data_IF_424379760517
#
_entry.id   IF_424379760517
#
_cell.length_a   1.000
_cell.length_b   1.000
_cell.length_c   1.000
_cell.angle_alpha   90.00
_cell.angle_beta   90.00
_cell.angle_gamma   90.00
#
_symmetry.space_group_name_H-M   'P 1'
#
loop_
_entity.id
_entity.type
_entity.pdbx_description
1 polymer ?
#
# COMPACT_ATOMS: atom_id res chain seq x y z
N UNK A 1 5.31 -11.19 -9.41
CA UNK A 1 3.86 -10.11 -9.77
C UNK A 1 3.01 -10.64 -9.18
N UNK A 2 1.90 -10.63 -7.75
CA UNK A 2 1.11 -10.80 -7.43
C UNK A 2 -0.26 -9.75 -7.80
N UNK A 3 -1.24 -10.82 -8.10
CA UNK A 3 -2.56 -9.68 -9.02
C UNK A 3 -3.24 -10.40 -8.16
N UNK A 4 -4.15 -9.29 -7.28
CA UNK A 4 -5.95 -9.89 -6.78
C UNK A 4 -6.89 -9.85 -8.21
N UNK A 5 -7.68 -10.72 -8.35
CA UNK A 5 -8.54 -11.07 -9.37
C UNK A 5 -9.73 -9.89 -9.27
N UNK A 6 -9.98 -9.53 -7.70
CA UNK A 6 -11.35 -8.19 -7.45
C UNK A 6 -10.25 -7.37 -7.68
N UNK A 7 -9.13 -7.26 -7.39
CA UNK A 7 -9.15 -5.69 -7.97
C UNK A 7 -8.43 -5.49 -9.60
N UNK A 8 -7.90 -6.38 -10.08
CA UNK A 8 -8.04 -6.93 -11.49
C UNK A 8 -9.11 -6.15 -12.74
N UNK A 9 -10.46 -7.39 -11.77
CA UNK A 9 -11.94 -6.19 -12.62
C UNK A 9 -12.15 -5.12 -12.70
N UNK A 10 -11.60 -4.24 -11.77
CA UNK A 10 -11.62 -3.08 -11.87
C UNK A 10 -11.30 -2.55 -13.15
N UNK A 11 -10.32 -2.85 -13.59
CA UNK A 11 -9.59 -2.26 -14.93
C UNK A 11 -10.36 -3.25 -15.96
N UNK A 12 -10.43 -4.75 -15.95
CA UNK A 12 -10.69 -5.32 -17.27
C UNK A 12 -12.61 -6.11 -16.70
N UNK A 13 -13.35 -6.28 -17.91
CA UNK A 13 -14.48 -6.69 -17.54
C UNK A 13 -14.06 -8.24 -17.94
N UNK A 14 -13.93 -9.12 -16.73
CA UNK A 14 -13.28 -10.37 -16.56
C UNK A 14 -14.82 -11.25 -16.58
N UNK A 15 -15.99 -10.56 -15.82
CA UNK A 15 -17.12 -11.39 -15.67
C UNK A 15 -17.86 -11.70 -17.25
N UNK A 16 -17.53 -10.82 -17.73
CA UNK A 16 -18.15 -10.78 -19.04
C UNK A 16 -18.28 -11.89 -20.11
N UNK A 17 -16.51 -12.51 -19.91
CA UNK A 17 -16.21 -13.74 -20.50
C UNK A 17 -16.06 -15.14 -20.07
N UNK A 18 -16.94 -15.18 -18.62
CA UNK A 18 -16.60 -16.36 -18.15
C UNK A 18 -16.07 -16.90 -17.91
N UNK A 19 -14.73 -17.00 -17.56
CA UNK A 19 -13.66 -18.22 -17.52
C UNK A 19 -13.54 -17.68 -15.91
N UNK A 20 -12.65 -19.21 -15.61
CA UNK A 20 -12.38 -19.07 -14.19
C UNK A 20 -10.84 -18.58 -14.24
N UNK A 21 -10.76 -18.52 -12.50
CA UNK A 21 -9.12 -18.04 -12.64
C UNK A 21 -8.22 -18.73 -12.95
N UNK A 22 -8.61 -20.32 -12.92
CA UNK A 22 -7.46 -21.23 -13.43
C UNK A 22 -7.34 -21.54 -15.07
N UNK A 23 -8.32 -20.83 -15.84
CA UNK A 23 -8.92 -20.36 -16.85
C UNK A 23 -7.92 -19.52 -17.63
N UNK A 24 -7.94 -18.32 -16.82
CA UNK A 24 -6.90 -17.11 -17.02
C UNK A 24 -6.07 -17.35 -16.76
N UNK A 25 -5.19 -17.90 -15.33
CA UNK A 25 -4.00 -18.41 -15.13
C UNK A 25 -3.40 -19.00 -16.51
N UNK A 26 -3.77 -20.40 -16.94
CA UNK A 26 -3.36 -20.96 -17.98
C UNK A 26 -3.31 -20.01 -19.07
N UNK A 27 -4.25 -19.19 -19.98
CA UNK A 27 -4.73 -18.24 -20.81
C UNK A 27 -3.14 -17.68 -20.81
N UNK A 28 -2.80 -16.77 -19.44
CA UNK A 28 -1.96 -16.01 -19.56
C UNK A 28 -0.10 -16.25 -19.45
N UNK A 29 -0.34 -17.89 -19.30
CA UNK A 29 0.78 -18.29 -19.04
C UNK A 29 1.09 -19.13 -20.17
N UNK A 30 0.50 -19.29 -21.29
CA UNK A 30 0.64 -19.61 -22.69
C UNK A 30 0.89 -18.77 -23.50
N UNK A 31 0.71 -17.13 -23.01
CA UNK A 31 1.39 -16.23 -23.20
C UNK A 31 2.17 -15.48 -23.08
N UNK A 32 3.42 -16.00 -22.33
CA UNK A 32 4.18 -15.90 -21.29
C UNK A 32 4.04 -14.76 -20.63
N UNK A 33 3.22 -15.10 -19.51
CA UNK A 33 2.86 -13.98 -18.40
C UNK A 33 2.68 -15.42 -17.13
N UNK A 34 3.74 -16.69 -17.12
CA UNK A 34 3.59 -17.22 -16.33
C UNK A 34 3.27 -17.39 -14.47
N UNK A 35 1.69 -18.42 -14.56
CA UNK A 35 1.36 -18.16 -13.50
C UNK A 35 1.97 -19.48 -12.46
N UNK A 36 2.59 -18.79 -11.66
CA UNK A 36 3.70 -20.43 -10.95
C UNK A 36 2.41 -20.61 -9.60
N UNK A 37 1.29 -19.70 -9.01
CA UNK A 37 0.36 -20.03 -8.36
C UNK A 37 -0.41 -19.26 -8.58
N UNK A 38 -2.23 -20.10 -8.22
CA UNK A 38 -3.35 -19.47 -7.41
C UNK A 38 -3.47 -19.75 -5.86
N UNK A 39 -3.43 -18.62 -5.19
CA UNK A 39 -3.35 -18.35 -4.06
C UNK A 39 -5.00 -17.68 -3.65
N UNK A 40 -5.54 -18.43 -3.20
CA UNK A 40 -7.07 -18.21 -2.54
C UNK A 40 -6.96 -17.46 -0.95
N UNK A 41 -8.20 -16.52 -0.91
CA UNK A 41 -8.01 -15.96 0.12
C UNK A 41 -9.64 -15.94 0.65
N UNK A 42 -9.79 -16.38 1.91
CA UNK A 42 -8.74 -16.64 3.31
C UNK A 42 -7.48 -18.49 2.67
N UNK A 43 -6.91 -18.24 2.79
CA UNK A 43 -5.45 -20.06 2.62
C UNK A 43 -6.29 -20.69 3.67
N UNK A 44 -5.89 -20.76 5.18
CA UNK A 44 -6.19 -21.70 5.79
C UNK A 44 -7.45 -21.61 6.92
N UNK A 45 -7.95 -20.92 6.61
CA UNK A 45 -9.46 -20.48 7.27
C UNK A 45 -10.28 -20.27 5.94
N UNK A 46 -11.68 -20.65 6.79
CA UNK A 46 -12.95 -20.75 6.37
C UNK A 46 -13.51 -19.16 6.08
N UNK A 47 -13.11 -18.35 7.18
CA UNK A 47 -14.04 -17.25 7.04
C UNK A 47 -15.70 -17.93 7.31
N UNK A 48 -15.66 -19.00 7.73
CA UNK A 48 -17.20 -19.27 8.05
C UNK A 48 -17.82 -19.17 9.58
N UNK A 49 -18.97 -18.21 9.30
CA UNK A 49 -19.71 -17.43 10.53
C UNK A 49 -18.42 -16.06 11.14
N UNK A 50 -17.68 -15.45 10.06
CA UNK A 50 -17.25 -14.07 10.15
C UNK A 50 -17.76 -13.56 9.18
N UNK A 51 -18.51 -12.42 9.95
CA UNK A 51 -19.20 -11.35 9.34
C UNK A 51 -19.02 -10.09 9.63
N UNK A 52 -19.70 -8.82 8.95
CA UNK A 52 -18.92 -7.63 9.06
C UNK A 52 -20.04 -7.21 10.40
N UNK A 53 -19.56 -6.47 11.57
CA UNK A 53 -20.52 -5.78 12.58
C UNK A 53 -20.16 -4.36 12.43
N UNK A 54 -20.84 -3.78 13.20
CA UNK A 54 -20.72 -2.29 13.94
C UNK A 54 -20.80 -2.36 15.45
N UNK A 55 -20.12 -2.07 15.48
CA UNK A 55 -19.79 -1.62 17.19
C UNK A 55 -20.59 -0.22 17.14
N UNK A 56 -21.89 -1.14 18.41
CA UNK A 56 -22.96 0.22 18.65
C UNK A 56 -22.68 0.92 19.51
N UNK A 57 -21.91 0.34 20.64
CA UNK A 57 -21.43 0.99 21.96
C UNK A 57 -20.34 -0.09 22.59
N UNK A 58 -19.69 0.89 23.05
CA UNK A 58 -18.94 0.18 24.13
C UNK A 58 -18.80 0.40 25.90
N UNK A 59 -19.03 -0.12 26.98
CA UNK A 59 -18.69 0.17 28.28
C UNK A 59 -17.54 -0.56 28.65
N UNK A 60 -17.14 0.25 30.23
CA UNK A 60 -15.79 -0.41 30.78
C UNK A 60 -15.89 -1.66 31.25
N UNK A 61 -15.07 -2.55 31.13
CA UNK A 61 -15.44 -3.70 32.02
C UNK A 61 -15.44 -3.42 33.12
N UNK A 62 -16.14 -4.70 34.15
CA UNK A 62 -16.32 -4.35 35.52
C UNK A 62 -15.55 -4.73 36.67
N UNK A 63 -14.74 -5.58 35.88
CA UNK A 63 -13.36 -6.14 36.46
C UNK A 63 -12.38 -6.68 36.01
N UNK A 64 -11.88 -5.47 34.84
CA UNK A 64 -10.51 -5.02 34.39
C UNK A 64 -10.49 -3.88 33.82
N UNK A 65 -9.19 -3.23 34.28
CA UNK A 65 -9.30 -1.85 33.73
C UNK A 65 -8.79 -1.53 32.47
N UNK A 66 -8.17 -2.61 31.44
CA UNK A 66 -7.89 -2.92 30.12
C UNK A 66 -8.29 -3.52 29.29
N UNK A 67 -9.92 -3.79 29.75
CA UNK A 67 -11.19 -4.75 28.63
C UNK A 67 -11.89 -3.68 28.60
N UNK A 68 -13.10 -3.50 27.69
CA UNK A 68 -14.38 -3.30 27.65
C UNK A 68 -14.87 -4.39 26.93
N UNK A 69 -16.24 -3.98 27.11
CA UNK A 69 -17.41 -4.95 26.27
C UNK A 69 -17.95 -3.78 25.30
N UNK A 70 -17.25 -4.21 23.94
CA UNK A 70 -17.60 -3.75 22.93
C UNK A 70 -19.42 -4.99 22.76
N UNK A 71 -20.50 -3.66 22.29
CA UNK A 71 -21.61 -4.26 21.69
C UNK A 71 -21.76 -4.17 20.45
N UNK A 72 -21.65 -4.73 19.64
CA UNK A 72 -21.22 -5.45 17.89
C UNK A 72 -22.29 -5.79 17.48
N UNK A 73 -23.03 -5.01 16.52
CA UNK A 73 -24.67 -5.26 15.61
C UNK A 73 -24.24 -5.97 14.33
N UNK A 74 -24.23 -7.34 14.63
CA UNK A 74 -24.04 -7.97 12.83
C UNK A 74 -25.13 -8.69 12.07
N UNK A 75 -26.07 -7.55 12.31
CA UNK A 75 -27.13 -7.58 11.44
C UNK A 75 -28.59 -8.31 12.28
N UNK A 76 -28.04 -9.29 13.02
CA UNK A 76 -29.59 -9.45 13.75
C UNK A 76 -29.74 -9.22 15.55
N UNK A 77 -28.84 -7.63 15.32
CA UNK A 77 -28.77 -7.53 16.76
C UNK A 77 -27.31 -7.17 17.42
N UNK A 78 -27.35 -6.63 18.73
CA UNK A 78 -25.91 -6.67 19.30
C UNK A 78 -25.69 -7.70 19.96
N UNK A 79 -24.49 -8.01 20.22
CA UNK A 79 -23.51 -9.12 20.66
C UNK A 79 -22.56 -8.92 21.57
N UNK A 80 -22.45 -8.96 22.60
CA UNK A 80 -21.26 -8.64 23.50
C UNK A 80 -20.15 -9.63 23.29
N UNK A 81 -18.74 -8.78 23.04
CA UNK A 81 -17.73 -8.96 23.05
C UNK A 81 -16.40 -8.29 23.66
N UNK A 82 -15.95 -8.76 24.87
CA UNK A 82 -14.68 -8.44 25.78
C UNK A 82 -13.80 -8.55 24.72
N UNK A 83 -13.24 -7.26 25.03
CA UNK A 83 -11.85 -7.08 24.18
C UNK A 83 -10.55 -6.11 24.77
N UNK A 84 -9.22 -6.00 24.42
CA UNK A 84 -8.56 -5.38 25.32
C UNK A 84 -7.77 -4.40 24.22
N UNK A 85 -8.21 -4.71 23.40
CA UNK A 85 -7.78 -3.94 21.76
C UNK A 85 -7.71 -1.83 22.28
N UNK A 86 -6.44 -1.75 21.96
CA UNK A 86 -6.55 -0.26 22.33
C UNK A 86 -6.77 0.89 21.37
N UNK A 87 -7.58 0.01 20.19
CA UNK A 87 -8.42 1.22 19.55
C UNK A 87 -9.61 1.19 19.40
N UNK A 88 -10.17 0.36 20.44
CA UNK A 88 -11.59 -0.02 21.03
C UNK A 88 -11.44 0.64 21.87
N UNK A 89 -12.18 1.96 22.49
CA UNK A 89 -12.67 2.77 24.01
C UNK A 89 -13.71 2.70 24.03
N UNK A 90 -14.22 3.39 25.35
CA UNK A 90 -15.98 3.72 25.38
C UNK A 90 -16.31 4.71 24.40
N UNK A 91 -15.76 5.57 23.75
CA UNK A 91 -15.80 6.22 22.83
C UNK A 91 -16.43 6.09 20.92
N UNK A 92 -16.30 4.97 21.34
CA UNK A 92 -15.75 3.85 19.73
C UNK A 92 -17.41 3.59 19.53
N UNK A 93 -18.08 4.19 18.24
CA UNK A 93 -19.22 3.89 18.25
C UNK A 93 -19.30 4.06 16.46
N UNK A 94 -20.45 3.35 15.52
CA UNK A 94 -20.12 3.79 13.91
C UNK A 94 -19.05 2.84 13.51
N UNK A 95 -18.05 1.74 14.62
CA UNK A 95 -16.75 1.62 13.70
C UNK A 95 -17.41 0.22 12.85
N UNK A 96 -17.15 -0.25 11.91
CA UNK A 96 -16.97 -1.39 10.95
C UNK A 96 -15.97 -2.05 11.29
N UNK A 97 -16.66 -3.50 11.87
CA UNK A 97 -15.56 -4.37 12.40
C UNK A 97 -15.33 -6.06 11.95
N UNK A 98 -14.66 -6.68 12.07
CA UNK A 98 -14.81 -8.01 11.18
C UNK A 98 -14.92 -8.72 13.00
N UNK A 99 -16.17 -9.62 13.01
CA UNK A 99 -16.87 -10.15 14.29
C UNK A 99 -17.08 -12.05 14.15
N UNK A 100 -15.96 -12.18 14.34
CA UNK A 100 -16.40 -14.25 14.50
C UNK A 100 -17.30 -14.70 15.28
N UNK A 101 -18.68 -15.11 15.26
CA UNK A 101 -19.60 -15.81 16.03
C UNK A 101 -19.03 -16.99 16.22
N UNK A 102 -19.68 -17.44 17.26
CA UNK A 102 -19.65 -18.97 17.99
C UNK A 102 -19.70 -19.64 17.15
N UNK A 103 -18.69 -20.53 17.09
CA UNK A 103 -18.72 -21.66 16.01
C UNK A 103 -17.32 -21.45 14.65
N UNK A 104 -17.05 -20.28 14.43
CA UNK A 104 -16.11 -19.86 14.01
C UNK A 104 -14.68 -20.35 14.24
N UNK A 105 -14.25 -20.33 12.89
CA UNK A 105 -12.53 -20.36 13.52
C UNK A 105 -11.54 -19.49 12.99
N UNK A 106 -10.97 -19.00 13.91
CA UNK A 106 -9.85 -17.80 13.94
C UNK A 106 -8.26 -18.09 14.05
N UNK A 107 -7.74 -17.66 13.86
CA UNK A 107 -6.26 -17.82 14.44
C UNK A 107 -5.92 -17.73 15.53
N UNK A 108 -4.95 -18.38 16.43
CA UNK A 108 -4.71 -17.99 17.68
C UNK A 108 -3.66 -16.99 18.29
N UNK A 109 -4.50 -15.73 18.05
CA UNK A 109 -3.25 -15.02 18.28
C UNK A 109 -2.37 -15.22 19.65
N UNK A 110 -2.48 -15.59 20.26
CA UNK A 110 -1.86 -16.01 22.02
C UNK A 110 -0.82 -17.15 22.40
N UNK A 111 -0.97 -17.90 21.03
CA UNK A 111 -0.13 -19.32 21.58
C UNK A 111 -0.03 -20.22 19.81
N UNK A 112 1.07 -20.21 19.72
CA UNK A 112 1.29 -21.15 18.21
C UNK A 112 0.73 -22.32 18.23
N UNK A 113 0.37 -22.77 19.67
CA UNK A 113 0.22 -23.91 19.45
C UNK A 113 -1.02 -24.86 20.14
N UNK A 114 -2.32 -24.57 19.67
CA UNK A 114 -2.95 -24.88 18.27
C UNK A 114 -2.90 -23.80 17.24
N UNK A 115 -2.87 -23.32 16.39
CA UNK A 115 -2.52 -22.46 15.78
C UNK A 115 -4.07 -21.71 15.34
N UNK A 116 -5.32 -22.16 15.28
CA UNK A 116 -6.47 -22.41 15.71
C UNK A 116 -7.24 -22.54 16.89
N UNK A 117 -8.36 -21.03 16.97
CA UNK A 117 -9.44 -21.44 17.77
C UNK A 117 -10.56 -21.82 17.16
N UNK A 118 -11.59 -22.13 18.05
CA UNK A 118 -12.97 -22.13 17.96
C UNK A 118 -13.38 -21.25 18.49
N UNK A 119 -13.92 -19.81 17.79
CA UNK A 119 -14.90 -19.01 19.08
C UNK A 119 -16.30 -19.60 19.95
N UNK A 120 -15.86 -19.33 20.96
CA UNK A 120 -16.92 -20.02 21.90
C UNK A 120 -17.80 -18.70 22.66
N UNK A 121 -19.20 -19.09 23.32
CA UNK A 121 -19.31 -18.21 24.33
C UNK A 121 -19.01 -18.30 25.20
N UNK A 122 -18.09 -17.19 26.44
CA UNK A 122 -17.91 -17.73 27.64
C UNK A 122 -17.70 -16.24 28.48
N UNK A 123 -17.01 -16.25 29.34
CA UNK A 123 -17.08 -15.43 30.46
C UNK A 123 -15.64 -14.96 30.78
N UNK A 124 -15.15 -13.75 30.79
CA UNK A 124 -14.00 -13.27 30.96
C UNK A 124 -13.85 -12.34 31.71
N UNK A 125 -13.28 -12.71 33.21
CA UNK A 125 -12.93 -12.14 34.18
C UNK A 125 -14.93 -12.09 34.59
N UNK A 126 -15.90 -12.44 34.24
CA UNK A 126 -17.46 -12.64 34.81
C UNK A 126 -18.16 -11.83 33.74
N UNK A 127 -17.46 -11.09 32.92
CA UNK A 127 -18.45 -10.51 31.70
C UNK A 127 -18.64 -11.25 30.59
N UNK A 128 -19.93 -11.44 29.78
CA UNK A 128 -20.14 -12.10 29.37
C UNK A 128 -19.72 -11.80 27.86
N UNK A 129 -18.84 -12.70 26.66
CA UNK A 129 -18.03 -12.53 25.60
C UNK A 129 -18.72 -13.73 24.60
N UNK A 130 -19.42 -13.28 23.59
CA UNK A 130 -20.02 -14.22 22.60
C UNK A 130 -19.57 -14.34 21.49
N UNK A 131 -19.00 -13.13 21.38
CA UNK A 131 -18.31 -13.00 19.90
C UNK A 131 -16.99 -12.95 20.26
N UNK A 132 -16.18 -12.69 19.19
CA UNK A 132 -14.64 -11.91 18.78
C UNK A 132 -14.61 -11.01 17.62
N UNK A 133 -13.78 -9.71 18.09
CA UNK A 133 -14.11 -8.79 16.98
C UNK A 133 -12.47 -9.08 16.74
N UNK A 134 -12.07 -9.60 15.78
CA UNK A 134 -10.62 -9.76 15.18
C UNK A 134 -9.72 -8.87 14.68
N UNK A 135 -8.41 -9.14 14.79
CA UNK A 135 -7.33 -8.39 14.74
C UNK A 135 -7.01 -8.93 12.79
N UNK A 136 -5.98 -8.49 12.03
CA UNK A 136 -5.40 -9.06 11.20
C UNK A 136 -4.95 -10.48 11.18
N UNK A 137 -4.19 -10.73 12.41
CA UNK A 137 -3.58 -11.61 13.04
C UNK A 137 -4.58 -12.89 12.89
N UNK A 138 -5.78 -12.50 13.75
CA UNK A 138 -7.15 -13.67 13.91
C UNK A 138 -7.56 -13.97 12.42
N UNK A 139 -7.48 -12.99 11.72
CA UNK A 139 -8.22 -13.29 10.40
C UNK A 139 -7.23 -13.94 9.82
N UNK A 140 -5.97 -13.93 9.86
CA UNK A 140 -4.99 -15.08 8.87
C UNK A 140 -4.28 -13.76 7.50
N UNK A 141 -4.82 -12.46 7.83
CA UNK A 141 -4.01 -11.99 6.91
C UNK A 141 -2.96 -11.34 6.71
N UNK A 142 -2.35 -10.80 8.40
CA UNK A 142 -1.25 -11.03 8.17
C UNK A 142 -0.53 -10.94 9.82
N UNK A 143 0.48 -10.40 10.66
CA UNK A 143 0.80 -11.19 11.96
C UNK A 143 1.03 -9.75 12.87
N UNK A 144 -0.63 -8.85 12.42
CA UNK A 144 -0.29 -7.29 13.62
C UNK A 144 -1.58 -8.10 14.22
N UNK A 145 -1.31 -8.23 15.87
CA UNK A 145 -2.40 -7.77 16.66
C UNK A 145 -2.67 -7.06 17.32
N UNK A 146 -2.32 -6.23 16.96
CA UNK A 146 -2.05 -4.37 18.26
C UNK A 146 -3.56 -4.03 18.57
N UNK A 147 -4.39 -4.40 17.56
CA UNK A 147 -5.37 -3.86 17.61
C UNK A 147 -6.55 -4.47 17.20
N UNK A 148 -8.14 -4.24 16.98
CA UNK A 148 -8.87 -4.81 15.57
C UNK A 148 -8.75 -4.33 14.43
N UNK A 149 -9.39 -4.91 13.91
CA UNK A 149 -9.67 -5.00 12.35
C UNK A 149 -10.18 -3.79 12.22
N UNK A 150 -10.20 -2.81 11.69
CA UNK A 150 -11.37 -1.91 11.22
C UNK A 150 -11.35 -1.77 9.70
N UNK A 151 -12.79 -1.42 9.31
CA UNK A 151 -13.15 -2.01 8.04
C UNK A 151 -13.65 -0.57 7.30
N UNK A 152 -13.76 -0.10 5.87
CA UNK A 152 -14.32 0.74 5.40
C UNK A 152 -15.80 1.58 5.97
N UNK A 153 -15.99 2.48 6.06
CA UNK A 153 -17.13 2.55 6.72
C UNK A 153 -18.66 2.40 5.94
N UNK A 154 -18.42 1.82 4.67
CA UNK A 154 -18.97 1.87 3.79
C UNK A 154 -19.78 -0.28 3.72
N UNK A 155 -18.87 -1.09 4.74
CA UNK A 155 -19.21 -1.84 4.72
C UNK A 155 -20.50 -2.28 5.16
N UNK A 156 -20.98 -3.44 4.01
CA UNK A 156 -22.59 -3.55 4.75
C UNK A 156 -22.46 -4.48 6.14
N UNK A 157 -23.34 -4.19 7.25
CA UNK A 157 -23.06 -5.01 8.23
C UNK A 157 -23.92 -6.07 7.94
N UNK A 158 -23.49 -7.45 8.36
CA UNK A 158 -24.20 -8.66 8.22
C UNK A 158 -23.87 -9.59 7.25
N UNK A 159 -23.10 -8.53 6.64
CA UNK A 159 -22.40 -9.19 5.23
C UNK A 159 -20.76 -10.77 5.78
N UNK A 160 -21.10 -11.62 5.21
CA UNK A 160 -20.02 -12.88 5.12
C UNK A 160 -18.86 -11.90 4.53
N UNK A 161 -17.81 -11.73 5.75
CA UNK A 161 -16.51 -11.40 5.71
C UNK A 161 -15.63 -12.00 4.55
N UNK A 162 -15.86 -13.17 3.88
CA UNK A 162 -15.31 -14.10 2.51
C UNK A 162 -16.17 -13.49 1.73
N UNK A 163 -17.39 -12.82 1.36
CA UNK A 163 -18.04 -12.05 0.53
C UNK A 163 -17.36 -10.45 0.16
N UNK A 164 -16.97 -10.04 1.34
CA UNK A 164 -16.23 -9.05 1.22
C UNK A 164 -14.93 -8.96 0.88
N UNK A 165 -14.32 -9.52 1.45
CA UNK A 165 -12.63 -9.51 1.40
C UNK A 165 -12.43 -10.84 0.79
N UNK A 166 -12.83 -12.08 0.41
CA UNK A 166 -12.54 -12.88 -0.16
C UNK A 166 -12.11 -12.47 -1.65
N UNK A 167 -10.77 -13.35 -1.87
CA UNK A 167 -9.89 -13.25 -3.51
C UNK A 167 -9.16 -14.47 -3.69
N UNK A 168 -8.93 -14.47 -4.82
CA UNK A 168 -7.93 -15.02 -5.68
C UNK A 168 -6.83 -14.12 -6.42
N UNK A 169 -5.64 -14.39 -5.45
CA UNK A 169 -4.18 -13.93 -6.29
C UNK A 169 -3.50 -14.95 -7.08
N UNK A 170 -2.80 -14.41 -8.39
CA UNK A 170 -2.28 -14.97 -9.20
C UNK A 170 -0.96 -14.37 -8.94
N UNK A 171 0.28 -15.72 -8.42
CA UNK A 171 1.53 -15.00 -8.51
C UNK A 171 2.27 -15.31 -10.17
N UNK A 172 2.21 -14.17 -10.28
CA UNK A 172 3.10 -14.17 -11.87
C UNK A 172 4.55 -13.97 -12.00
N UNK A 173 5.32 -14.96 -12.83
CA UNK A 173 6.71 -14.72 -13.09
C UNK A 173 6.71 -14.17 -14.20
N UNK A 174 7.16 -12.68 -13.95
CA UNK A 174 7.79 -12.14 -15.10
C UNK A 174 8.90 -12.07 -15.69
N UNK A 175 9.41 -12.22 -16.44
CA UNK A 175 10.78 -12.14 -17.40
C UNK A 175 11.05 -10.30 -17.48
N UNK A 176 11.98 -10.15 -17.88
CA UNK A 176 12.60 -9.00 -17.85
C UNK A 176 12.13 -8.07 -18.94
N UNK A 177 11.36 -8.38 -20.19
CA UNK A 177 11.16 -7.77 -21.09
C UNK A 177 9.68 -7.56 -20.78
N UNK A 178 8.84 -8.12 -19.73
CA UNK A 178 7.52 -7.96 -19.71
C UNK A 178 7.43 -6.39 -18.24
N UNK A 179 8.59 -5.74 -18.46
CA UNK A 179 8.37 -4.78 -17.28
C UNK A 179 7.02 -4.00 -17.46
N UNK A 180 6.56 -3.91 -18.19
CA UNK A 180 5.01 -3.01 -18.50
C UNK A 180 3.75 -3.85 -17.63
N UNK A 181 3.92 -4.96 -17.13
CA UNK A 181 3.24 -5.93 -16.50
C UNK A 181 3.34 -5.99 -15.28
N UNK A 182 4.38 -5.02 -14.75
CA UNK A 182 4.78 -5.08 -13.05
C UNK A 182 3.72 -3.72 -12.80
N UNK A 183 2.65 -4.09 -13.21
CA UNK A 183 1.07 -3.37 -12.44
C UNK A 183 -0.26 -4.17 -12.72
N UNK A 184 -0.96 -3.72 -12.36
CA UNK A 184 -2.41 -3.60 -12.29
C UNK A 184 -2.56 -3.51 -13.43
N UNK A 185 -3.17 -2.40 -14.00
CA UNK A 185 -3.55 -1.63 -15.62
C UNK A 185 -2.38 -2.67 -16.18
N UNK A 186 -1.30 -2.64 -16.23
CA UNK A 186 -0.81 -3.30 -17.00
C UNK A 186 -0.64 -4.91 -17.45
N UNK A 187 -0.90 -5.84 -16.57
CA UNK A 187 -1.82 -6.97 -16.49
C UNK A 187 -3.02 -7.00 -17.55
N UNK A 188 -4.35 -6.25 -16.54
CA UNK A 188 -5.28 -5.77 -17.47
C UNK A 188 -5.41 -5.82 -18.95
N UNK A 189 -4.34 -4.78 -19.52
CA UNK A 189 -4.28 -4.91 -20.81
C UNK A 189 -3.69 -5.87 -21.60
N UNK A 190 -2.94 -7.14 -20.90
CA UNK A 190 -2.81 -8.02 -21.49
C UNK A 190 -3.74 -8.92 -21.30
N UNK A 191 -4.50 -9.01 -20.51
CA UNK A 191 -5.92 -10.05 -19.94
C UNK A 191 -6.82 -9.42 -21.37
N UNK A 192 -6.93 -8.28 -21.47
CA UNK A 192 -7.92 -7.53 -22.28
C UNK A 192 -7.44 -8.40 -23.53
N UNK A 193 -6.49 -8.00 -24.08
CA UNK A 193 -5.72 -8.34 -25.17
C UNK A 193 -6.54 -9.74 -25.43
N UNK A 194 -5.91 -10.49 -24.54
CA UNK A 194 -6.04 -12.60 -24.98
C UNK A 194 -7.43 -12.87 -24.81
N UNK A 195 -8.35 -12.22 -24.08
CA UNK A 195 -9.68 -12.80 -23.51
C UNK A 195 -10.73 -12.00 -24.49
N UNK A 196 -10.43 -10.67 -24.96
CA UNK A 196 -11.15 -9.63 -25.90
C UNK A 196 -12.36 -8.92 -24.56
N UNK A 197 -12.20 -8.91 -23.37
CA UNK A 197 -13.00 -8.79 -22.58
C UNK A 197 -12.38 -6.68 -22.37
N UNK A 198 -13.21 -6.16 -21.80
CA UNK A 198 -13.18 -4.76 -22.15
C UNK A 198 -12.61 -4.48 -21.26
N UNK A 199 -11.41 -3.21 -21.12
CA UNK A 199 -10.41 -2.61 -20.67
C UNK A 199 -11.62 -1.30 -20.04
N UNK A 200 -10.97 -0.87 -18.62
CA UNK A 200 -11.98 0.06 -18.32
C UNK A 200 -10.80 1.26 -17.68
N UNK A 201 -9.46 1.27 -17.77
CA UNK A 201 -8.95 1.92 -16.87
C UNK A 201 -9.12 3.39 -17.32
N UNK A 202 -9.52 4.23 -16.25
CA UNK A 202 -9.90 5.43 -16.26
C UNK A 202 -8.08 6.36 -15.83
N UNK A 203 -7.78 7.09 -16.87
CA UNK A 203 -6.76 8.32 -16.74
C UNK A 203 -6.56 9.11 -15.60
N UNK A 204 -5.68 9.06 -14.74
CA UNK A 204 -5.76 10.31 -13.86
C UNK A 204 -6.28 11.70 -14.01
N UNK A 205 -7.10 11.92 -13.38
CA UNK A 205 -7.46 13.66 -13.44
C UNK A 205 -6.91 14.76 -13.21
N UNK A 206 -5.89 15.57 -13.71
CA UNK A 206 -5.62 16.63 -12.90
C UNK A 206 -6.35 17.42 -12.31
N UNK A 207 -6.79 17.83 -11.11
CA UNK A 207 -7.96 18.55 -10.26
C UNK A 207 -6.85 20.04 -10.19
N UNK A 208 -7.57 20.69 -11.20
CA UNK A 208 -6.79 22.29 -11.27
C UNK A 208 -6.57 22.47 -9.52
N UNK A 209 -5.68 22.88 -8.72
CA UNK A 209 -4.94 22.91 -7.60
C UNK A 209 -6.04 24.84 -7.37
N UNK A 210 -6.37 24.79 -5.87
CA UNK A 210 -6.95 25.86 -5.45
C UNK A 210 -6.51 27.34 -5.75
N UNK A 211 -6.72 28.10 -5.41
CA UNK A 211 -6.07 29.90 -5.28
C UNK A 211 -4.84 29.36 -4.85
N UNK A 212 -3.77 29.62 -4.49
CA UNK A 212 -2.04 29.73 -4.69
C UNK A 212 -1.03 29.62 -5.82
N UNK A 213 -0.26 29.81 -5.40
CA UNK A 213 1.31 30.27 -5.96
C UNK A 213 1.56 28.80 -6.82
N UNK A 214 1.89 29.31 -7.71
CA UNK A 214 2.68 27.57 -8.61
C UNK A 214 3.28 26.75 -7.90
N UNK A 215 3.34 25.83 -8.22
CA UNK A 215 4.70 24.65 -7.57
C UNK A 215 5.94 25.28 -7.72
N UNK A 216 6.24 25.85 -9.28
CA UNK A 216 7.60 26.67 -9.27
C UNK A 216 7.84 27.66 -8.23
N UNK A 217 6.83 27.79 -7.54
CA UNK A 217 7.19 28.86 -6.54
C UNK A 217 7.74 28.58 -5.24
N UNK A 218 7.57 27.22 -5.02
CA UNK A 218 7.76 26.46 -3.88
C UNK A 218 8.95 25.03 -4.32
N UNK A 219 9.27 24.67 -5.26
CA UNK A 219 10.42 24.09 -5.67
C UNK A 219 11.32 24.09 -7.50
N UNK A 220 12.15 24.00 -7.16
CA UNK A 220 12.75 24.14 -9.07
C UNK A 220 13.54 22.87 -9.16
N UNK A 221 13.03 22.30 -10.15
CA UNK A 221 13.72 20.76 -10.81
C UNK A 221 15.08 21.63 -11.54
N UNK A 222 15.95 20.88 -11.98
CA UNK A 222 17.37 20.51 -12.29
C UNK A 222 18.03 19.57 -12.70
N UNK A 223 17.64 18.88 -13.97
CA UNK A 223 18.05 17.94 -14.87
C UNK A 223 19.42 17.96 -15.14
N UNK A 224 20.22 17.40 -14.33
CA UNK A 224 21.96 17.85 -14.87
C UNK A 224 22.48 16.90 -16.27
N UNK A 225 22.01 15.52 -16.21
CA UNK A 225 22.03 14.27 -16.37
C UNK A 225 20.53 13.97 -17.55
N UNK A 226 20.70 14.54 -18.59
CA UNK A 226 18.89 13.78 -19.09
C UNK A 226 18.89 12.63 -20.14
N UNK A 227 20.02 11.91 -20.22
CA UNK A 227 20.12 10.38 -20.82
C UNK A 227 20.07 9.53 -19.78
N UNK A 228 20.19 10.06 -18.36
CA UNK A 228 19.97 9.03 -17.56
C UNK A 228 18.72 9.24 -16.29
N UNK A 229 18.05 10.63 -16.51
CA UNK A 229 16.80 11.01 -16.36
C UNK A 229 16.21 11.61 -17.37
N UNK A 230 15.13 11.16 -18.28
CA UNK A 230 14.48 11.98 -19.12
C UNK A 230 13.16 12.60 -18.77
N UNK A 231 12.72 12.16 -17.30
CA UNK A 231 11.71 13.00 -17.00
C UNK A 231 11.69 12.94 -15.33
N UNK A 232 11.69 14.28 -14.88
CA UNK A 232 11.36 14.42 -13.44
C UNK A 232 10.10 15.14 -12.99
N UNK A 233 9.13 14.81 -12.38
CA UNK A 233 8.23 15.82 -12.12
C UNK A 233 8.39 15.52 -10.53
N UNK A 234 8.20 16.99 -9.93
CA UNK A 234 7.66 17.39 -8.42
C UNK A 234 6.67 17.48 -8.23
N UNK A 235 5.98 17.30 -7.70
CA UNK A 235 4.02 17.48 -6.90
C UNK A 235 4.04 17.96 -5.62
N UNK A 236 3.37 19.18 -5.37
CA UNK A 236 3.86 20.04 -4.45
C UNK A 236 2.01 19.31 -4.06
N UNK A 237 2.22 18.23 -2.68
CA UNK A 237 0.76 18.31 -1.70
C UNK A 237 1.00 18.85 -0.41
N UNK A 238 0.12 20.14 0.08
CA UNK A 238 0.11 20.69 1.55
C UNK A 238 -1.22 19.83 2.53
N UNK A 239 -0.94 20.45 3.66
CA UNK A 239 -1.85 20.22 4.37
C UNK A 239 -1.98 18.23 4.52
N UNK A 240 -1.48 17.51 4.54
CA UNK A 240 -1.29 16.22 4.46
C UNK A 240 -1.62 15.72 5.90
N UNK A 241 -2.17 14.32 5.80
CA UNK A 241 -2.55 14.09 7.68
C UNK A 241 -1.79 12.68 7.53
N UNK A 242 -0.33 12.49 7.99
CA UNK A 242 0.06 11.42 7.85
C UNK A 242 0.74 10.33 9.21
N UNK A 243 -0.67 10.62 10.24
CA UNK A 243 -0.56 10.50 11.42
C UNK A 243 -1.53 9.15 11.71
N UNK A 244 -2.60 9.26 10.55
CA UNK A 244 -3.71 8.06 10.57
C UNK A 244 -3.20 6.85 9.93
N UNK A 245 -3.77 6.02 9.29
CA UNK A 245 -3.46 4.93 8.66
C UNK A 245 -4.44 5.18 7.49
N UNK A 246 -4.08 4.44 6.40
CA UNK A 246 -4.57 4.43 4.96
C UNK A 246 -5.57 3.63 5.08
N UNK A 247 -6.87 4.22 3.97
CA UNK A 247 -7.66 3.62 3.97
C UNK A 247 -8.08 1.82 4.41
N UNK A 248 -8.45 1.00 4.76
CA UNK A 248 -8.12 -0.05 4.53
C UNK A 248 -8.30 -1.00 3.71
N UNK A 249 -9.19 -0.62 2.45
CA UNK A 249 -9.45 -0.78 0.77
C UNK A 249 -7.56 -0.84 0.38
N UNK A 250 -7.05 -0.11 0.81
CA UNK A 250 -5.96 0.31 0.29
C UNK A 250 -4.90 -0.47 0.90
N UNK A 251 -4.33 -0.70 2.21
CA UNK A 251 -3.73 -1.25 3.05
C UNK A 251 -4.40 -2.63 2.68
N UNK A 252 -5.16 -3.43 2.33
CA UNK A 252 -5.65 -4.92 2.34
C UNK A 252 -4.77 -5.07 0.45
N UNK A 253 -5.01 -4.25 -0.18
CA UNK A 253 -4.48 -4.47 -1.57
C UNK A 253 -3.12 -4.59 -1.85
N UNK A 254 -2.52 -3.97 -0.38
CA UNK A 254 -1.10 -3.74 -0.05
C UNK A 254 -0.46 -5.08 0.18
N UNK A 255 -1.25 -6.02 1.20
CA UNK A 255 -0.99 -7.00 1.97
C UNK A 255 -1.29 -8.13 0.48
N UNK A 256 -2.19 -7.82 0.17
CA UNK A 256 -2.45 -9.35 -0.91
C UNK A 256 -1.40 -9.23 -1.76
N UNK A 257 -0.37 -7.93 -2.34
CA UNK A 257 0.75 -7.87 -2.79
C UNK A 257 1.57 -8.54 -2.06
N UNK A 258 1.75 -8.49 -0.72
CA UNK A 258 2.98 -9.03 0.04
C UNK A 258 3.68 -7.81 0.51
N UNK A 259 2.68 -6.14 0.04
CA UNK A 259 3.71 -5.72 0.61
C UNK A 259 3.09 -5.29 2.44
N UNK A 260 3.95 -5.15 3.29
CA UNK A 260 3.47 -4.19 4.57
C UNK A 260 3.38 -3.05 4.52
N UNK A 261 1.93 -2.35 5.35
CA UNK A 261 1.62 -1.04 5.29
C UNK A 261 2.11 -0.34 6.36
N UNK A 262 2.82 0.89 5.45
CA UNK A 262 3.68 1.12 6.73
C UNK A 262 3.09 2.66 7.28
N UNK A 263 2.53 3.70 6.21
CA UNK A 263 1.63 5.21 6.73
C UNK A 263 1.11 5.81 5.10
N UNK A 264 0.24 6.20 5.70
CA UNK A 264 -0.81 6.92 4.71
C UNK A 264 0.24 7.43 3.10
N UNK A 265 0.90 8.34 3.20
CA UNK A 265 1.87 8.36 2.34
C UNK A 265 2.90 7.66 1.40
N UNK A 266 3.42 6.68 2.37
CA UNK A 266 4.23 5.34 1.93
C UNK A 266 3.22 4.22 1.01
N UNK A 267 2.20 3.92 1.76
CA UNK A 267 1.21 3.28 0.98
C UNK A 267 0.57 3.69 -0.72
N UNK A 268 -0.46 5.18 -0.29
CA UNK A 268 0.00 5.75 -1.60
C UNK A 268 0.40 5.39 -2.62
N UNK A 269 1.86 5.81 -2.46
CA UNK A 269 2.90 5.95 -2.82
C UNK A 269 3.46 4.22 -4.05
N UNK A 270 3.47 3.23 -2.81
CA UNK A 270 3.23 1.68 -3.33
C UNK A 270 2.04 1.43 -3.89
N UNK A 271 1.02 1.63 -3.77
CA UNK A 271 -0.21 1.90 -4.10
C UNK A 271 -0.33 2.02 -5.69
N UNK A 272 0.11 3.08 -6.00
CA UNK A 272 -0.43 3.87 -7.48
C UNK A 272 1.06 3.02 -7.70
N UNK A 273 2.19 2.71 -7.39
CA UNK A 273 3.62 1.64 -8.28
C UNK A 273 2.88 0.78 -8.34
N UNK A 274 1.96 -0.37 -7.77
CA UNK A 274 0.98 -1.88 -8.11
C UNK A 274 0.19 -1.47 -8.88
N UNK A 275 -0.37 0.24 -8.77
CA UNK A 275 -1.79 -0.25 -9.89
C UNK A 275 -1.34 0.55 -11.30
N UNK A 276 0.00 1.60 -11.68
CA UNK A 276 0.49 1.78 -12.82
C UNK A 276 1.68 1.89 -13.22
N UNK A 277 2.35 0.57 -12.29
CA UNK A 277 3.67 0.67 -12.48
C UNK A 277 5.03 1.68 -12.66
N UNK A 278 4.23 3.18 -12.13
CA UNK A 278 5.52 4.21 -11.93
C UNK A 278 5.91 4.38 -9.85
N UNK A 279 6.83 3.80 -9.99
CA UNK A 279 7.43 4.72 -8.57
C UNK A 279 7.58 5.98 -8.35
N UNK A 280 7.21 5.91 -7.14
CA UNK A 280 6.83 7.43 -6.62
C UNK A 280 8.09 7.45 -5.49
N UNK A 281 8.32 8.75 -4.92
CA UNK A 281 8.77 8.87 -3.57
C UNK A 281 8.13 10.06 -3.42
N UNK A 282 8.42 10.39 -1.82
CA UNK A 282 7.47 11.23 -1.29
C UNK A 282 8.44 11.85 0.35
N UNK A 283 8.99 13.00 -0.47
CA UNK A 283 10.31 14.01 0.54
C UNK A 283 9.38 14.65 1.85
N UNK A 284 9.40 14.72 2.96
CA UNK A 284 9.27 15.91 3.51
C UNK A 284 9.28 17.28 2.80
N UNK A 285 8.65 18.06 2.82
CA UNK A 285 8.78 19.41 1.71
C UNK A 285 9.76 20.13 2.73
N UNK A 286 9.27 20.55 4.44
CA UNK A 286 9.63 21.63 5.63
C UNK A 286 11.15 20.82 5.84
N UNK A 287 11.46 19.27 5.50
CA UNK A 287 12.47 19.01 6.09
C UNK A 287 13.61 19.55 4.84
N UNK A 288 12.96 19.32 3.72
CA UNK A 288 13.72 19.97 2.58
C UNK A 288 13.92 21.11 2.47
N UNK A 289 13.35 22.03 2.94
CA UNK A 289 13.62 23.58 3.19
C UNK A 289 14.04 24.23 4.40
N UNK A 290 14.10 23.34 5.39
CA UNK A 290 14.99 23.72 6.26
C UNK A 290 16.41 23.24 6.00
N UNK A 291 16.49 22.21 5.47
CA UNK A 291 18.35 21.83 4.49
C UNK A 291 18.98 22.83 4.07
N UNK A 292 18.10 23.99 3.31
CA UNK A 292 18.61 24.54 2.62
C UNK A 292 18.87 26.24 3.11
N UNK A 293 18.29 26.33 4.37
CA UNK A 293 18.24 27.13 5.57
C UNK A 293 17.21 28.08 5.15
N UNK A 294 15.93 27.36 4.67
CA UNK A 294 14.88 28.03 5.18
C UNK A 294 14.34 28.40 3.43
N UNK A 295 15.00 28.06 2.75
CA UNK A 295 14.39 28.73 1.42
C UNK A 295 13.66 27.89 0.47
N UNK A 296 13.97 28.06 -0.31
CA UNK A 296 12.60 27.10 -1.58
C UNK A 296 13.62 26.20 -1.86
N UNK A 297 13.90 24.79 -1.77
CA UNK A 297 14.69 23.48 -2.86
C UNK A 297 14.81 23.97 -3.59
N UNK A 298 15.98 23.48 -4.29
CA UNK A 298 15.86 23.30 -5.51
C UNK A 298 16.36 21.38 -5.94
N UNK A 299 15.55 20.80 -6.91
CA UNK A 299 15.70 19.48 -6.59
C UNK A 299 16.62 19.50 -7.83
N UNK A 300 17.81 18.74 -7.73
CA UNK A 300 19.20 18.62 -8.70
C UNK A 300 19.33 17.10 -9.10
N UNK A 301 19.11 16.49 -10.52
CA UNK A 301 19.19 15.38 -10.39
C UNK A 301 20.44 15.25 -11.67
N UNK A 302 21.29 15.19 -10.72
CA UNK A 302 22.95 14.79 -11.78
C UNK A 302 23.50 13.36 -10.82
N UNK A 303 24.82 12.88 -11.20
CA UNK A 303 25.77 11.75 -10.92
C UNK A 303 26.50 12.26 -9.82
N UNK A 304 26.77 11.52 -8.83
CA UNK A 304 27.56 11.83 -7.75
C UNK A 304 29.12 12.12 -7.81
N UNK A 305 28.84 12.43 -6.78
CA UNK A 305 30.62 13.30 -7.01
C UNK A 305 31.84 12.32 -6.35
N UNK A 306 33.05 12.27 -6.65
CA UNK A 306 33.89 11.99 -5.85
C UNK A 306 34.22 11.51 -4.51
N UNK A 307 33.68 10.55 -3.83
CA UNK A 307 33.52 10.58 -2.22
C UNK A 307 32.46 10.56 -1.98
N UNK A 308 31.26 11.27 -2.52
CA UNK A 308 30.01 11.53 -1.94
C UNK A 308 29.36 10.69 -1.15
N UNK A 309 28.35 10.31 -0.19
CA UNK A 309 27.84 10.09 1.17
C UNK A 309 26.83 10.34 1.56
N UNK A 310 26.13 9.50 1.01
CA UNK A 310 24.04 9.70 2.06
C UNK A 310 24.47 8.60 3.12
N UNK A 311 23.28 9.04 3.77
CA UNK A 311 22.61 7.80 4.88
C UNK A 311 21.26 7.70 4.08
N UNK A 312 20.58 6.16 3.84
CA UNK A 312 19.95 5.91 3.14
C UNK A 312 18.67 5.49 4.41
N UNK A 313 17.37 5.40 3.74
CA UNK A 313 16.21 5.12 4.93
C UNK A 313 15.97 4.11 5.32
N UNK A 314 17.06 2.89 5.72
CA UNK A 314 17.72 1.71 6.62
C UNK A 314 18.56 1.91 7.39
N UNK A 315 18.97 3.42 7.36
CA UNK A 315 20.28 3.90 8.68
C UNK A 315 21.67 3.93 8.08
N UNK A 316 21.64 3.50 6.85
CA UNK A 316 23.05 2.86 6.41
C UNK A 316 23.41 3.75 5.08
N UNK A 317 24.97 4.43 6.01
CA UNK A 317 25.75 5.32 5.26
C UNK A 317 26.52 4.34 4.03
N UNK A 318 26.47 5.35 2.79
CA UNK A 318 27.04 4.33 1.77
C UNK A 318 27.47 5.78 1.10
N UNK A 319 28.84 4.98 0.55
CA UNK A 319 29.66 5.93 -0.17
C UNK A 319 29.16 5.62 -1.88
N UNK A 320 28.90 6.75 -2.56
CA UNK A 320 28.53 6.54 -4.35
C UNK A 320 29.89 6.80 -4.73
N UNK A 321 29.49 6.42 -6.01
CA UNK A 321 30.04 6.06 -7.31
C UNK A 321 29.89 7.51 -8.22
N UNK A 322 30.36 7.79 -8.61
CA UNK A 322 30.51 8.76 -9.85
C UNK A 322 29.61 8.25 -11.28
N UNK A 323 29.30 6.76 -11.48
CA UNK A 323 28.43 6.14 -12.05
C UNK A 323 26.82 6.68 -11.54
N UNK A 324 26.74 6.72 -10.23
CA UNK A 324 25.25 6.37 -9.76
C UNK A 324 24.52 7.49 -9.90
N UNK A 325 23.27 7.42 -10.28
CA UNK A 325 22.41 8.88 -10.52
C UNK A 325 22.01 9.02 -9.31
N UNK A 326 21.81 10.90 -8.93
CA UNK A 326 21.76 10.77 -7.17
C UNK A 326 20.05 11.97 -7.51
N UNK A 327 19.45 12.21 -6.36
CA UNK A 327 18.61 13.08 -6.06
C UNK A 327 19.11 14.03 -5.10
N UNK A 328 19.37 15.28 -5.41
CA UNK A 328 20.06 16.20 -4.39
C UNK A 328 19.38 17.43 -4.58
N UNK A 329 19.64 18.45 -3.24
CA UNK A 329 19.30 19.56 -2.98
C UNK A 329 20.93 20.30 -3.15
N UNK A 330 20.92 21.89 -2.81
CA UNK A 330 21.88 23.03 -2.64
C UNK A 330 22.48 22.04 -1.48
N UNK A 331 22.59 20.88 -0.91
CA UNK A 331 23.39 20.71 0.45
C UNK A 331 24.19 19.90 -0.30
N UNK A 332 23.40 18.17 -0.94
CA UNK A 332 23.79 17.51 -1.31
C UNK A 332 22.87 16.07 -1.22
N UNK A 333 23.22 15.30 -1.33
CA UNK A 333 22.13 14.10 -1.71
C UNK A 333 20.94 14.02 -1.00
N UNK A 334 19.66 13.68 -1.54
CA UNK A 334 18.88 13.44 -0.63
C UNK A 334 18.05 11.83 -0.71
N UNK A 335 18.59 11.30 -2.11
CA UNK A 335 18.02 9.82 -2.79
C UNK A 335 19.02 9.42 -3.79
N UNK A 336 18.94 7.91 -3.98
CA UNK A 336 19.87 7.59 -5.19
C UNK A 336 18.68 7.09 -6.01
N UNK A 337 18.72 7.33 -6.95
CA UNK A 337 17.66 8.21 -7.90
C UNK A 337 17.10 6.43 -8.42
N UNK A 338 15.84 6.01 -8.13
CA UNK A 338 15.26 5.14 -8.64
C UNK A 338 15.10 3.92 -7.79
N UNK A 339 16.62 4.12 -6.52
CA UNK A 339 16.84 2.94 -5.84
C UNK A 339 16.28 2.78 -4.11
N UNK A 340 16.66 3.78 -3.54
CA UNK A 340 16.28 4.21 -2.28
C UNK A 340 16.38 5.84 -1.67
N UNK A 341 15.53 6.41 -0.97
CA UNK A 341 15.27 7.37 -0.19
C UNK A 341 17.16 7.09 0.68
N UNK A 342 16.83 9.22 1.04
CA UNK A 342 17.82 9.73 1.98
C UNK A 342 16.76 9.65 3.16
N UNK A 343 17.60 9.46 4.62
CA UNK A 343 17.00 9.69 5.91
C UNK A 343 16.62 11.05 5.94
N UNK A 344 17.12 12.03 5.85
CA UNK A 344 17.65 13.09 6.40
C UNK A 344 15.68 14.15 5.72
N UNK A 345 15.42 13.37 4.90
CA UNK A 345 14.17 13.79 3.96
C UNK A 345 13.32 13.16 4.18
N UNK A 346 13.46 11.79 4.95
CA UNK A 346 11.91 11.16 4.80
C UNK A 346 10.66 11.42 5.60
N UNK A 347 9.71 11.01 5.08
CA UNK A 347 8.10 11.57 5.88
C UNK A 347 7.72 10.67 6.95
N UNK A 348 7.54 11.46 8.09
CA UNK A 348 6.49 11.14 9.37
C UNK A 348 5.55 11.47 9.72
N UNK A 349 5.03 11.05 10.95
CA UNK A 349 3.70 11.31 11.63
C UNK A 349 3.55 12.85 11.58
N UNK A 350 4.99 13.24 11.40
CA UNK A 350 4.31 15.24 11.57
C UNK A 350 4.40 15.65 10.64
N UNK A 351 4.85 14.86 9.46
CA UNK A 351 5.15 15.69 7.53
C UNK A 351 3.45 16.29 7.40
N UNK A 352 3.47 17.19 6.82
CA UNK A 352 2.18 18.24 6.68
C UNK A 352 2.73 18.67 4.89
N UNK A 353 3.54 18.93 4.51
CA UNK A 353 3.70 19.14 3.37
C UNK A 353 4.66 18.09 2.49
N UNK A 354 4.27 17.75 1.77
CA UNK A 354 4.88 16.59 0.61
C UNK A 354 5.28 17.26 -0.85
N UNK A 355 7.02 17.34 -0.97
CA UNK A 355 7.22 16.82 -2.43
C UNK A 355 7.51 15.91 -3.04
N UNK A 356 6.63 15.06 -3.82
CA UNK A 356 6.32 14.19 -4.11
C UNK A 356 6.96 14.10 -5.53
N UNK A 357 7.95 13.40 -5.96
CA UNK A 357 8.62 12.60 -6.67
C UNK A 357 8.01 11.17 -7.74
N UNK A 358 7.97 11.80 -8.93
CA UNK A 358 7.48 10.59 -10.05
C UNK A 358 8.59 10.85 -11.13
N UNK A 359 9.71 10.14 -11.62
CA UNK A 359 10.51 10.13 -12.35
C UNK A 359 10.61 8.62 -13.21
N UNK A 360 11.40 9.13 -14.26
CA UNK A 360 12.10 7.96 -15.03
C UNK A 360 13.32 7.96 -15.48
N UNK A 361 13.99 7.33 -14.78
CA UNK A 361 15.07 6.71 -14.98
C UNK A 361 16.16 5.58 -15.79
N UNK A 362 17.16 5.92 -16.41
CA UNK A 362 17.76 4.81 -17.21
C UNK A 362 17.43 3.64 -16.45
N UNK A 363 17.55 2.46 -17.21
CA UNK A 363 17.02 1.46 -16.59
C UNK A 363 18.73 0.59 -16.61
N UNK A 364 19.78 0.74 -17.38
CA UNK A 364 20.70 0.31 -17.02
C UNK A 364 21.45 0.56 -16.19
N UNK A 365 21.76 2.38 -15.67
CA UNK A 365 22.00 2.66 -14.62
C UNK A 365 21.81 2.46 -13.57
N UNK A 366 20.39 2.14 -13.18
CA UNK A 366 19.89 1.69 -12.11
C UNK A 366 20.29 0.74 -11.39
N UNK A 367 19.94 -0.10 -12.24
CA UNK A 367 20.15 -1.82 -12.23
C UNK A 367 21.45 -1.97 -11.71
N UNK A 368 22.21 -1.36 -12.21
CA UNK A 368 24.06 -1.24 -12.20
C UNK A 368 23.97 -1.10 -10.42
N UNK A 369 23.50 0.38 -10.09
CA UNK A 369 23.06 0.95 -8.75
C UNK A 369 23.12 0.29 -8.20
N UNK A 370 21.92 -0.70 -7.96
CA UNK A 370 21.41 -1.62 -7.10
C UNK A 370 21.64 -2.58 -7.19
N UNK A 371 22.49 -3.52 -8.01
CA UNK A 371 23.12 -4.34 -7.81
C UNK A 371 24.45 -4.25 -7.23
N UNK A 372 25.51 -2.74 -7.06
CA UNK A 372 26.57 -2.72 -6.74
C UNK A 372 26.15 -2.31 -4.95
N UNK A 373 25.36 -1.40 -4.92
CA UNK A 373 25.34 -1.35 -3.40
C UNK A 373 24.02 -2.55 -2.82
N UNK A 374 23.65 -3.43 -3.26
CA UNK A 374 23.41 -4.82 -2.81
C UNK A 374 21.35 -4.40 -2.37
N UNK A 375 20.90 -3.36 -3.30
CA UNK A 375 19.90 -3.11 -2.65
C UNK A 375 18.89 -3.15 -3.87
N UNK A 376 18.05 -4.47 -3.40
CA UNK A 376 16.97 -4.77 -4.58
C UNK A 376 15.66 -4.31 -3.61
N UNK A 377 14.96 -3.10 -4.40
CA UNK A 377 13.19 -3.08 -4.30
C UNK A 377 12.23 -2.78 -5.24
N UNK A 378 11.36 -2.84 -4.79
CA UNK A 378 9.92 -2.51 -6.20
C UNK A 378 10.25 -1.63 -7.10
N UNK A 379 10.77 -0.78 -6.27
CA UNK A 379 10.90 0.70 -7.68
C UNK A 379 12.08 -0.01 -8.76
N UNK A 380 13.10 -0.31 -7.77
CA UNK A 380 14.70 -0.53 -8.72
C UNK A 380 14.36 -2.03 -9.79
N UNK A 381 13.55 -2.98 -8.94
CA UNK A 381 12.74 -3.81 -10.06
C UNK A 381 12.19 -2.93 -11.11
N UNK A 382 11.34 -2.27 -10.98
CA UNK A 382 10.22 -1.38 -12.25
C UNK A 382 11.36 -0.64 -12.80
N UNK A 383 12.58 0.18 -12.23
CA UNK A 383 13.48 0.87 -13.42
C UNK A 383 14.35 0.53 -14.20
N UNK A 384 14.68 -0.34 -13.51
CA UNK A 384 15.67 -1.71 -14.31
C UNK A 384 15.64 -2.68 -15.01
N UNK A 385 13.77 -2.82 -15.64
CA UNK A 385 12.71 -3.17 -16.62
C UNK A 385 12.54 -2.09 -17.19
N UNK A 386 12.41 -0.77 -16.78
CA UNK A 386 12.47 0.30 -18.06
C UNK A 386 11.08 1.08 -17.41
N UNK A 387 10.82 2.19 -17.04
CA UNK A 387 9.45 3.03 -16.54
C UNK A 387 9.69 4.28 -17.50
N UNK A 388 8.47 3.88 -18.80
CA UNK A 388 7.98 4.92 -19.47
C UNK A 388 8.11 6.24 -18.82
N UNK A 389 8.67 7.45 -19.81
CA UNK A 389 8.69 8.72 -18.99
C UNK A 389 7.30 8.97 -19.09
N UNK A 390 6.27 8.41 -20.01
CA UNK A 390 4.60 9.27 -19.84
C UNK A 390 4.43 8.82 -18.68
N UNK A 391 4.68 7.51 -17.85
CA UNK A 391 4.08 7.24 -16.68
C UNK A 391 4.20 8.35 -15.52
N UNK A 392 5.32 9.17 -15.97
CA UNK A 392 5.45 9.69 -14.77
C UNK A 392 4.70 11.08 -14.26
N UNK A 393 3.81 11.53 -14.87
CA UNK A 393 2.88 12.41 -15.15
C UNK A 393 1.21 11.34 -14.01
N UNK A 394 0.88 10.21 -15.00
CA UNK A 394 0.24 9.65 -14.26
C UNK A 394 0.20 9.30 -12.73
N UNK A 395 1.16 8.58 -12.80
CA UNK A 395 1.98 8.56 -11.33
C UNK A 395 1.63 9.78 -10.48
N UNK A 396 2.10 10.48 -11.12
CA UNK A 396 2.41 11.89 -9.76
C UNK A 396 0.78 12.43 -9.88
N UNK A 397 0.05 12.35 -10.92
CA UNK A 397 -1.61 13.39 -10.58
C UNK A 397 -2.40 11.67 -9.74
N UNK A 398 -2.42 10.55 -10.10
CA UNK A 398 -2.99 9.52 -9.33
C UNK A 398 -2.15 9.66 -7.90
N UNK A 399 -0.96 9.72 -7.35
CA UNK A 399 -0.79 10.04 -5.97
C UNK A 399 -0.93 11.26 -5.27
N UNK A 400 -1.75 12.22 -5.58
CA UNK A 400 -1.93 13.63 -5.35
C UNK A 400 -3.18 13.26 -5.45
N UNK A 401 -4.18 12.80 -5.98
CA UNK A 401 -5.97 12.65 -6.15
C UNK A 401 -5.78 11.92 -4.74
N UNK A 402 -4.82 10.43 -4.32
CA UNK A 402 -5.01 9.94 -3.43
C UNK A 402 -4.91 10.73 -2.02
N UNK A 403 -3.98 11.33 -2.25
CA UNK A 403 -3.61 12.35 -0.85
C UNK A 403 -4.09 13.40 -0.39
N UNK A 404 -5.69 13.08 -1.38
CA UNK A 404 -6.24 14.09 -1.00
C UNK A 404 -7.96 13.97 -0.23
N UNK A 405 -7.67 12.67 -0.07
CA UNK A 405 -9.13 11.50 0.56
C UNK A 405 -8.52 11.35 1.87
#
# INVERSE_FOLDING_TARGET
MRVSIRWLKEFVDLDSVGLSTEELAERLTLAGLEVGAIEKIPQELSWEGIVVGEIVGVEPHPNADRLVIAHVDWGEGPIPSVTGAPNVTPNTKGVRVAVALPGAQVVNAYQDEPPLMTVKATKIRGAESKAVICSEKELGLSDDHTGVLVLDEDAPVGTPLVELLGDEVLDIELTPNLGRCLSMVGVAREVAALTGAKLHVKEPRRRPSGEGPSAEEWARVVIEDPELCPRYIAALVRDVQNAAEAPFWMRYRLLLYGMRPISPLVDITNYVMLEWGQPLHAFDYDKLKARVGGENPTIIVRRAKPGEKITTLDGVERTLDEEMLLICDEVGPIAIAGVMGGLDTEVDETTRNVLLESASFHAINNRRTAQKLQLFSEASLRFSRGVPPELSERGAVRAAELMRV
#
